data_IF_488227630047
#
_entry.id   IF_488227630047
#
_cell.length_a   1.000
_cell.length_b   1.000
_cell.length_c   1.000
_cell.angle_alpha   90.00
_cell.angle_beta   90.00
_cell.angle_gamma   90.00
#
_symmetry.space_group_name_H-M   'P 1'
#
loop_
_entity.id
_entity.type
_entity.pdbx_description
1 polymer ?
#
# COMPACT_ATOMS: atom_id res chain seq x y z
N UNK A 1 20.13 -9.14 7.28
CA UNK A 1 18.73 -9.50 7.36
C UNK A 1 18.13 -8.79 8.48
N UNK A 2 16.91 -8.13 9.14
CA UNK A 2 16.65 -7.43 10.22
C UNK A 2 16.03 -8.28 11.09
N UNK A 3 16.58 -9.02 12.64
CA UNK A 3 15.97 -10.01 13.21
C UNK A 3 14.83 -9.49 13.00
N UNK A 4 13.88 -8.79 12.84
CA UNK A 4 12.35 -8.61 13.28
C UNK A 4 11.39 -8.68 12.21
N UNK A 5 10.04 -9.30 11.99
CA UNK A 5 9.15 -9.36 11.70
C UNK A 5 8.71 -8.47 10.74
N UNK A 6 8.05 -8.19 9.57
CA UNK A 6 7.83 -7.34 8.59
C UNK A 6 6.22 -7.33 8.65
N UNK A 7 5.67 -5.92 8.63
CA UNK A 7 3.82 -5.60 7.75
C UNK A 7 4.57 -5.19 6.50
N UNK A 8 3.73 -5.99 5.96
CA UNK A 8 4.20 -5.56 3.99
C UNK A 8 2.76 -4.68 3.63
N UNK A 9 2.48 -3.78 2.96
CA UNK A 9 1.26 -3.97 2.31
C UNK A 9 1.62 -3.64 0.43
N UNK A 10 0.96 -4.35 0.47
CA UNK A 10 0.98 -4.30 -1.11
C UNK A 10 -0.23 -3.52 -2.03
N UNK A 11 -0.02 -2.31 -2.07
CA UNK A 11 -1.45 -1.22 -2.16
C UNK A 11 -1.52 -0.99 -3.61
N UNK A 12 -2.47 -0.74 -4.09
CA UNK A 12 -2.63 0.15 -5.46
C UNK A 12 -4.16 -0.22 -6.17
N UNK A 13 -4.35 0.11 -7.27
CA UNK A 13 -5.63 0.43 -7.77
C UNK A 13 -5.91 -1.26 -8.33
N UNK A 14 -7.20 -1.61 -8.69
CA UNK A 14 -7.41 -3.06 -9.45
C UNK A 14 -6.65 -3.33 -11.03
N UNK A 15 -5.89 -3.85 -11.41
CA UNK A 15 -5.56 -4.63 -12.35
C UNK A 15 -3.62 -3.97 -12.21
N UNK A 16 -3.31 -3.53 -11.13
CA UNK A 16 -1.60 -2.85 -11.08
C UNK A 16 -0.76 -4.04 -10.65
N UNK A 17 -1.44 -5.51 -10.52
CA UNK A 17 -0.47 -6.13 -10.28
C UNK A 17 -0.13 -6.59 -9.03
N UNK A 18 -0.96 -6.43 -7.91
CA UNK A 18 -0.57 -6.15 -6.42
C UNK A 18 -0.46 -7.66 -6.48
N UNK A 19 -0.83 -8.81 -6.98
CA UNK A 19 -1.26 -9.87 -6.19
C UNK A 19 0.47 -10.85 -6.85
N UNK A 20 0.65 -10.71 -8.11
CA UNK A 20 2.22 -10.76 -8.44
C UNK A 20 3.23 -10.55 -7.36
N UNK A 21 2.87 -9.22 -6.94
CA UNK A 21 4.25 -8.30 -6.34
C UNK A 21 3.76 -9.06 -4.71
N UNK A 22 2.77 -9.18 -4.18
CA UNK A 22 2.80 -10.07 -2.69
C UNK A 22 3.50 -11.35 -2.91
N UNK A 23 3.22 -12.08 -3.87
CA UNK A 23 4.06 -13.36 -4.05
C UNK A 23 5.62 -13.06 -4.15
N UNK A 24 6.09 -12.07 -4.98
CA UNK A 24 7.50 -12.08 -5.28
C UNK A 24 8.46 -11.32 -4.02
N UNK A 25 7.24 -10.57 -3.33
CA UNK A 25 8.34 -9.55 -2.63
C UNK A 25 7.94 -9.85 -0.93
N UNK A 26 6.85 -10.93 -0.62
CA UNK A 26 6.54 -11.45 0.63
C UNK A 26 8.36 -11.79 1.03
N UNK A 27 8.48 -11.87 2.43
CA UNK A 27 9.35 -12.87 3.14
C UNK A 27 8.69 -14.63 2.93
N UNK A 28 10.08 -15.29 2.77
CA UNK A 28 10.10 -17.24 2.93
C UNK A 28 8.99 -17.19 3.90
N UNK A 29 7.91 -17.94 4.23
CA UNK A 29 6.82 -18.08 5.49
C UNK A 29 5.49 -17.12 5.54
N UNK A 30 6.04 -15.56 5.18
CA UNK A 30 4.59 -14.78 5.48
C UNK A 30 3.50 -15.54 5.27
N UNK A 31 2.49 -15.14 5.86
CA UNK A 31 1.04 -14.94 5.56
C UNK A 31 0.55 -13.86 4.79
N UNK A 32 0.10 -14.19 3.69
CA UNK A 32 0.07 -13.47 2.82
C UNK A 32 -1.84 -13.42 2.72
N UNK A 33 -2.52 -12.29 3.02
CA UNK A 33 -3.95 -11.85 3.16
C UNK A 33 -4.50 -10.96 2.02
N UNK A 34 -5.57 -11.70 0.85
CA UNK A 34 -6.06 -10.93 -0.04
C UNK A 34 -7.86 -11.18 0.14
N UNK A 35 -8.32 -9.87 0.41
CA UNK A 35 -9.86 -9.91 0.72
C UNK A 35 -10.53 -10.30 -0.14
N UNK A 36 -10.66 -10.64 -1.75
CA UNK A 36 -10.96 -10.90 -2.85
C UNK A 36 -10.77 -12.51 -2.86
N UNK A 37 -9.51 -12.81 -2.38
CA UNK A 37 -9.32 -14.44 -2.21
C UNK A 37 -10.34 -15.25 -1.54
N UNK A 38 -10.17 -14.46 -0.16
CA UNK A 38 -10.99 -15.25 1.43
C UNK A 38 -12.43 -14.95 0.80
N UNK A 39 -13.23 -13.94 0.63
CA UNK A 39 -14.41 -13.81 -0.11
C UNK A 39 -14.44 -14.74 -1.01
N UNK A 40 -14.32 -14.59 -1.71
CA UNK A 40 -14.33 -15.97 -2.86
C UNK A 40 -14.53 -17.00 -2.53
N UNK A 41 -13.49 -17.64 -1.96
CA UNK A 41 -13.62 -18.83 -1.20
C UNK A 41 -14.21 -19.15 0.26
N UNK A 42 -15.16 -18.52 0.69
CA UNK A 42 -16.39 -18.37 1.18
C UNK A 42 -17.82 -18.79 0.55
N UNK A 43 -17.70 -17.90 -0.10
CA UNK A 43 -18.44 -17.54 -1.17
C UNK A 43 -18.83 -18.92 -1.82
N UNK A 44 -17.65 -19.64 -2.41
CA UNK A 44 -17.69 -20.83 -3.61
C UNK A 44 -18.12 -22.09 -2.08
N UNK A 45 -17.74 -22.05 -0.92
CA UNK A 45 -18.15 -23.33 0.25
C UNK A 45 -19.59 -22.79 0.58
N UNK A 46 -20.27 -21.54 0.43
CA UNK A 46 -21.87 -21.20 1.04
C UNK A 46 -22.24 -20.17 -0.24
N UNK A 47 -22.90 -21.08 -0.72
CA UNK A 47 -23.32 -20.11 -2.15
C UNK A 47 -24.56 -19.35 -1.99
N UNK A 48 -25.52 -19.60 -0.97
CA UNK A 48 -26.47 -19.04 -0.60
C UNK A 48 -26.58 -18.34 0.60
N UNK A 49 -25.21 -18.13 1.22
CA UNK A 49 -24.51 -17.13 2.16
C UNK A 49 -25.11 -15.76 2.04
N UNK A 50 -25.47 -14.92 2.92
CA UNK A 50 -26.02 -13.61 2.75
C UNK A 50 -24.71 -12.67 1.97
N UNK A 51 -24.45 -11.89 1.37
CA UNK A 51 -23.28 -10.75 1.26
C UNK A 51 -22.47 -10.50 2.60
N UNK A 52 -23.42 -10.12 3.63
CA UNK A 52 -22.67 -9.39 4.31
C UNK A 52 -22.31 -10.28 5.86
N UNK A 53 -22.86 -11.53 5.83
CA UNK A 53 -22.37 -12.53 6.67
C UNK A 53 -20.68 -12.85 5.99
N UNK A 54 -21.04 -12.97 4.71
CA UNK A 54 -19.76 -13.35 3.94
C UNK A 54 -18.37 -12.51 4.09
N UNK A 55 -18.30 -11.14 4.17
CA UNK A 55 -17.41 -10.03 4.69
C UNK A 55 -17.76 -10.18 6.39
N UNK A 56 -18.38 -10.31 7.21
CA UNK A 56 -18.33 -10.72 8.61
C UNK A 56 -17.02 -11.76 8.31
N UNK A 57 -17.53 -12.75 8.20
CA UNK A 57 -17.01 -14.18 7.94
C UNK A 57 -15.46 -13.58 7.26
N UNK A 58 -15.14 -13.53 6.27
CA UNK A 58 -13.77 -12.48 5.77
C UNK A 58 -13.01 -11.65 6.73
N UNK A 59 -14.35 -10.99 7.12
CA UNK A 59 -13.20 -10.09 8.27
C UNK A 59 -13.14 -10.77 9.68
N UNK A 60 -13.46 -11.52 10.17
CA UNK A 60 -12.94 -12.45 11.26
C UNK A 60 -12.32 -13.16 10.95
N UNK A 61 -11.57 -13.79 9.65
CA UNK A 61 -10.46 -14.04 9.18
C UNK A 61 -9.47 -13.17 9.28
N UNK A 62 -9.55 -12.19 8.59
CA UNK A 62 -8.23 -11.37 8.80
C UNK A 62 -7.62 -11.31 10.09
N UNK A 63 -8.58 -10.72 11.06
CA UNK A 63 -8.28 -10.51 12.10
C UNK A 63 -7.57 -11.90 12.94
N UNK A 64 -8.05 -12.92 12.91
CA UNK A 64 -7.35 -14.35 13.04
C UNK A 64 -6.15 -14.65 12.88
N UNK A 65 -5.91 -14.22 11.32
CA UNK A 65 -4.59 -14.06 10.29
C UNK A 65 -3.71 -13.57 11.06
N UNK A 66 -4.43 -11.70 11.50
CA UNK A 66 -2.91 -10.92 11.98
C UNK A 66 -2.94 -10.94 13.17
N UNK A 67 -3.63 -12.02 14.34
CA UNK A 67 -3.80 -12.15 15.02
C UNK A 67 -2.20 -13.57 15.59
N UNK A 68 -2.53 -14.75 14.85
CA UNK A 68 -1.65 -15.63 13.97
C UNK A 68 -0.21 -15.04 13.64
N UNK A 69 0.01 -14.13 12.89
CA UNK A 69 1.16 -13.42 12.28
C UNK A 69 2.11 -12.71 13.79
N UNK A 70 1.42 -11.91 14.23
CA UNK A 70 1.69 -11.53 15.54
C UNK A 70 2.32 -12.18 16.77
N UNK A 71 1.67 -13.59 17.19
CA UNK A 71 1.79 -14.18 18.06
C UNK A 71 3.10 -15.46 17.86
N UNK A 72 3.32 -15.75 16.69
CA UNK A 72 3.57 -16.28 16.17
C UNK A 72 5.33 -15.75 15.03
N UNK A 73 5.18 -14.14 15.62
CA UNK A 73 6.36 -13.34 15.43
C UNK A 73 6.59 -13.95 13.63
N UNK A 74 5.82 -14.21 12.88
CA UNK A 74 5.45 -14.34 11.16
C UNK A 74 5.38 -12.88 10.71
N UNK A 75 6.49 -13.18 9.30
CA UNK A 75 6.00 -11.49 8.10
C UNK A 75 4.25 -11.83 7.84
N UNK A 76 3.68 -10.65 7.58
CA UNK A 76 2.44 -10.51 7.25
C UNK A 76 2.36 -9.78 6.24
N UNK A 77 1.76 -9.94 5.12
CA UNK A 77 1.28 -8.75 3.92
C UNK A 77 -0.01 -9.17 3.18
N UNK A 78 -0.25 -7.58 3.29
CA UNK A 78 -1.65 -7.67 2.94
C UNK A 78 -1.64 -6.67 1.72
N UNK A 79 -2.40 -7.45 0.59
CA UNK A 79 -2.93 -6.79 -0.73
C UNK A 79 -3.80 -6.07 -0.46
N UNK A 80 -4.11 -4.58 -0.92
CA UNK A 80 -5.29 -3.87 -0.32
C UNK A 80 -5.17 -2.74 -1.83
N UNK A 81 -6.63 -1.66 -1.96
CA UNK A 81 -6.47 -0.43 -2.66
C UNK A 81 -6.60 0.37 -1.49
N UNK A 82 -6.06 -0.19 -0.16
CA UNK A 82 -5.13 1.44 0.35
C UNK A 82 -7.05 2.59 0.80
N UNK A 83 -7.87 1.87 1.19
CA UNK A 83 -8.98 3.06 1.30
C UNK A 83 -9.70 3.11 2.64
N UNK A 84 -9.10 2.41 3.40
CA UNK A 84 -9.73 2.16 4.82
C UNK A 84 -9.05 2.54 6.01
N UNK A 85 -9.61 3.79 6.77
CA UNK A 85 -8.58 4.31 7.60
C UNK A 85 -8.29 2.91 8.96
N UNK A 86 -8.98 2.07 8.72
CA UNK A 86 -8.88 1.33 10.10
C UNK A 86 -7.82 0.43 9.48
N UNK A 87 -7.24 0.08 8.61
CA UNK A 87 -5.98 -0.29 8.28
C UNK A 87 -5.04 0.24 8.81
N UNK A 88 -4.86 1.93 9.10
CA UNK A 88 -4.32 2.08 10.25
C UNK A 88 -3.84 1.64 11.80
N UNK A 89 -4.95 0.60 11.78
CA UNK A 89 -5.20 0.57 13.50
C UNK A 89 -4.41 -0.75 13.41
N UNK A 90 -4.35 -1.56 12.03
CA UNK A 90 -3.28 -2.67 12.11
C UNK A 90 -1.82 -2.35 12.03
N UNK A 91 -1.78 -1.31 11.38
CA UNK A 91 -0.25 -0.51 11.12
C UNK A 91 0.58 -0.46 12.34
N UNK A 92 -0.47 0.15 13.65
CA UNK A 92 0.00 1.10 14.82
C UNK A 92 -0.02 -0.31 15.26
N UNK A 93 -0.80 -1.38 15.55
CA UNK A 93 -0.81 -3.02 16.19
C UNK A 93 0.38 -3.15 15.93
N UNK A 94 0.73 -3.79 15.00
CA UNK A 94 1.71 -4.55 14.12
C UNK A 94 3.19 -3.91 14.80
N UNK A 95 3.25 -2.41 14.84
CA UNK A 95 4.44 -1.31 15.35
C UNK A 95 4.72 -1.71 16.71
N UNK A 96 3.39 -1.69 17.63
CA UNK A 96 3.28 -2.17 18.75
C UNK A 96 4.10 -3.05 19.26
N UNK A 97 3.89 -4.30 18.53
CA UNK A 97 4.87 -5.87 18.50
C UNK A 97 6.54 -5.48 17.68
N UNK A 98 6.97 -4.79 17.54
CA UNK A 98 8.23 -4.43 17.16
C UNK A 98 8.04 -4.81 15.38
N UNK A 99 7.11 -4.55 14.82
CA UNK A 99 7.60 -5.15 13.34
C UNK A 99 8.08 -3.79 12.82
N UNK A 100 8.61 -3.76 11.19
CA UNK A 100 9.10 -2.80 10.35
C UNK A 100 7.36 -2.48 9.87
N UNK A 101 7.00 -1.19 9.20
CA UNK A 101 6.33 -1.64 8.25
C UNK A 101 6.22 -1.00 7.13
N UNK A 102 5.81 -1.45 6.06
CA UNK A 102 6.62 -1.23 4.92
C UNK A 102 5.13 -1.11 3.77
N UNK A 103 5.32 -0.23 2.77
CA UNK A 103 4.08 -0.15 1.92
C UNK A 103 4.73 -0.17 0.68
N UNK A 104 4.40 -0.90 -0.43
CA UNK A 104 4.46 -0.87 -1.65
C UNK A 104 3.13 -0.20 -2.42
N UNK A 105 3.11 0.61 -3.27
CA UNK A 105 1.97 1.04 -3.64
C UNK A 105 2.21 1.39 -5.09
N UNK A 106 1.59 0.23 -6.27
CA UNK A 106 1.69 0.43 -7.68
C UNK A 106 0.51 1.43 -8.09
N UNK A 107 1.10 2.45 -8.83
CA UNK A 107 -0.22 3.42 -10.01
C UNK A 107 0.27 2.42 -11.06
N UNK A 108 -1.34 3.24 -11.90
CA UNK A 108 -1.00 3.26 -13.03
C UNK A 108 -1.41 4.43 -13.86
N UNK A 109 -1.42 4.55 -15.15
CA UNK A 109 -1.22 6.02 -15.51
C UNK A 109 -2.27 6.96 -15.85
N UNK A 110 -3.64 5.60 -15.67
CA UNK A 110 -5.12 6.12 -16.09
C UNK A 110 -6.36 4.97 -15.90
N UNK A 111 -7.36 5.36 -15.85
CA UNK A 111 -8.25 4.82 -15.26
C UNK A 111 -8.29 3.59 -16.15
N UNK A 112 -8.31 4.10 -17.72
CA UNK A 112 -8.90 3.08 -18.93
C UNK A 112 -7.98 1.26 -18.61
N UNK A 113 -6.71 1.80 -18.52
CA UNK A 113 -5.74 1.26 -18.05
C UNK A 113 -6.57 -0.42 -17.02
N UNK A 114 -6.74 0.09 -15.75
CA UNK A 114 -7.22 -0.37 -14.65
C UNK A 114 -7.97 -1.31 -14.67
N UNK A 115 -9.33 -1.07 -15.53
CA UNK A 115 -10.56 -1.57 -16.58
C UNK A 115 -10.11 -2.03 -17.76
N UNK A 116 -9.48 -2.29 -18.22
CA UNK A 116 -9.01 -3.01 -19.41
C UNK A 116 -8.30 -4.31 -18.29
N UNK A 117 -7.13 -4.12 -17.68
CA UNK A 117 -6.57 -5.25 -17.09
C UNK A 117 -7.40 -6.34 -15.88
N UNK A 118 -8.48 -5.58 -15.81
CA UNK A 118 -9.91 -6.31 -14.99
C UNK A 118 -10.56 -6.68 -15.91
N UNK A 119 -10.93 -6.03 -17.11
CA UNK A 119 -11.85 -7.14 -18.16
C UNK A 119 -11.04 -8.07 -18.97
N UNK A 120 -9.53 -8.05 -18.69
CA UNK A 120 -8.74 -9.46 -19.75
C UNK A 120 -8.37 -10.37 -18.86
N UNK A 121 -8.55 -10.05 -17.32
CA UNK A 121 -8.44 -10.91 -16.20
C UNK A 121 -9.70 -11.90 -15.91
N UNK A 122 -10.43 -10.78 -15.95
CA UNK A 122 -12.07 -11.86 -16.07
C UNK A 122 -12.46 -12.57 -17.26
N UNK A 123 -12.04 -11.79 -18.19
CA UNK A 123 -11.93 -12.91 -19.59
C UNK A 123 -11.23 -14.44 -19.63
N UNK A 124 -9.98 -14.34 -18.41
CA UNK A 124 -9.02 -15.64 -18.22
C UNK A 124 -9.91 -16.25 -16.86
N UNK A 125 -10.93 -15.65 -16.13
CA UNK A 125 -11.74 -16.60 -15.01
C UNK A 125 -11.05 -16.21 -14.62
N UNK A 126 -10.91 -14.43 -13.57
CA UNK A 126 -10.64 -13.95 -12.91
C UNK A 126 -11.88 -13.24 -11.72
N UNK A 127 -11.72 -12.79 -10.76
CA UNK A 127 -13.07 -11.98 -10.38
C UNK A 127 -13.57 -10.91 -11.13
N UNK A 128 -14.38 -10.69 -11.01
CA UNK A 128 -15.40 -9.38 -11.21
C UNK A 128 -15.55 -8.31 -10.20
N UNK A 129 -15.17 -7.15 -11.08
CA UNK A 129 -15.34 -6.11 -10.15
C UNK A 129 -15.89 -4.91 -11.26
N UNK A 130 -17.07 -4.18 -10.26
CA UNK A 130 -17.78 -3.24 -11.42
C UNK A 130 -16.62 -1.83 -11.19
N UNK A 131 -17.22 -1.18 -12.45
CA UNK A 131 -16.09 0.08 -13.32
C UNK A 131 -16.63 1.03 -11.75
N UNK A 132 -17.70 1.60 -11.09
CA UNK A 132 -17.65 2.41 -10.39
C UNK A 132 -16.86 1.95 -9.34
N UNK A 133 -16.73 0.51 -8.40
CA UNK A 133 -15.68 0.51 -7.83
C UNK A 133 -14.89 0.31 -7.89
N UNK A 134 -14.07 0.12 -9.18
CA UNK A 134 -12.84 -0.15 -9.44
C UNK A 134 -12.25 1.70 -10.02
N UNK A 135 -13.25 2.51 -10.58
CA UNK A 135 -13.26 4.13 -10.39
C UNK A 135 -12.87 4.52 -8.44
N UNK A 136 -14.08 4.12 -7.86
CA UNK A 136 -13.78 4.33 -6.33
C UNK A 136 -12.15 4.23 -5.96
N UNK A 137 -12.16 2.89 -6.09
CA UNK A 137 -11.08 2.19 -5.66
C UNK A 137 -9.25 3.20 -6.08
N UNK A 138 -9.57 3.18 -7.47
CA UNK A 138 -8.33 4.35 -7.93
C UNK A 138 -8.09 5.30 -7.76
N UNK A 139 -9.61 6.67 -7.02
CA UNK A 139 -9.58 7.49 -6.92
C UNK A 139 -8.92 7.31 -5.30
N UNK A 140 -9.71 6.76 -4.53
CA UNK A 140 -9.57 6.83 -2.86
C UNK A 140 -7.80 6.16 -2.41
N UNK A 141 -7.63 5.58 -2.97
CA UNK A 141 -6.48 4.84 -2.97
C UNK A 141 -5.00 5.89 -2.82
N UNK A 142 -4.89 6.49 -3.80
CA UNK A 142 -4.47 7.22 -3.78
C UNK A 142 -4.34 9.14 -3.16
N UNK A 143 -5.45 8.97 -2.38
CA UNK A 143 -5.73 9.99 -1.55
C UNK A 143 -5.43 9.48 0.12
N UNK A 144 -5.83 8.62 0.08
CA UNK A 144 -5.23 7.54 1.36
C UNK A 144 -3.84 7.78 1.58
N UNK A 145 -3.39 7.54 0.46
CA UNK A 145 -1.61 7.33 0.14
C UNK A 145 -1.10 8.45 0.62
N UNK A 146 -2.03 9.34 -0.01
CA UNK A 146 -0.70 11.18 0.52
C UNK A 146 -1.58 11.05 1.95
N UNK A 147 -2.37 10.99 2.20
CA UNK A 147 -2.80 11.05 3.82
C UNK A 147 -2.13 10.74 4.68
N UNK A 148 -1.97 9.91 4.70
CA UNK A 148 -1.53 7.99 5.54
C UNK A 148 0.60 8.01 4.94
N UNK A 149 0.60 8.23 4.02
CA UNK A 149 2.39 7.90 3.91
C UNK A 149 3.04 7.68 5.31
N UNK A 150 3.32 8.66 5.99
CA UNK A 150 3.67 8.64 7.61
C UNK A 150 3.60 7.66 8.61
N UNK A 151 2.35 6.82 8.48
CA UNK A 151 2.19 5.82 9.02
C UNK A 151 3.76 4.44 8.90
N UNK A 152 3.87 4.54 7.96
CA UNK A 152 4.81 3.56 6.92
C UNK A 152 5.91 3.73 7.61
N UNK A 153 6.90 2.69 8.35
CA UNK A 153 8.52 3.13 8.19
C UNK A 153 9.02 3.38 7.03
N UNK A 154 8.92 2.18 5.80
CA UNK A 154 9.44 2.20 4.63
C UNK A 154 8.19 2.67 3.50
N UNK A 155 8.11 2.60 2.13
CA UNK A 155 7.42 3.47 1.26
C UNK A 155 8.23 2.99 -0.34
N UNK A 156 7.22 2.29 -0.53
CA UNK A 156 8.13 2.81 -2.16
C UNK A 156 6.76 2.73 -3.18
N UNK A 157 6.71 3.54 -3.91
CA UNK A 157 5.82 4.14 -5.18
C UNK A 157 5.83 4.04 -6.13
N UNK A 158 5.97 2.97 -6.91
CA UNK A 158 6.09 1.83 -8.60
C UNK A 158 5.16 2.54 -9.10
N UNK A 159 5.49 3.23 -10.48
CA UNK A 159 4.85 3.21 -11.40
C UNK A 159 4.44 1.58 -12.58
N UNK A 160 3.37 0.77 -12.26
CA UNK A 160 2.84 -0.50 -13.00
C UNK A 160 2.39 -0.22 -14.72
N UNK A 161 2.36 0.82 -14.64
CA UNK A 161 1.64 1.13 -16.19
C UNK A 161 2.51 0.50 -17.61
N UNK A 162 3.58 0.32 -16.92
CA UNK A 162 4.34 -1.14 -18.40
C UNK A 162 3.97 -2.13 -18.47
N UNK A 163 4.52 -2.96 -19.21
CA UNK A 163 4.87 -4.36 -19.13
C UNK A 163 5.47 -4.49 -17.43
N UNK A 164 5.27 -5.98 -17.35
CA UNK A 164 5.57 -6.73 -15.62
C UNK A 164 7.14 -6.04 -15.36
N UNK A 165 8.07 -6.15 -16.52
CA UNK A 165 9.72 -5.21 -17.00
C UNK A 165 10.00 -4.21 -16.58
N UNK A 166 9.11 -3.26 -16.93
CA UNK A 166 8.86 -1.77 -16.88
C UNK A 166 8.83 -1.15 -16.04
N UNK A 167 8.80 -1.55 -14.76
CA UNK A 167 8.63 -0.98 -13.21
C UNK A 167 9.18 0.54 -12.91
N UNK A 168 8.83 1.35 -12.94
CA UNK A 168 9.97 2.74 -12.39
C UNK A 168 9.57 3.13 -11.09
N UNK A 169 10.34 3.25 -9.85
CA UNK A 169 10.34 4.14 -8.85
C UNK A 169 9.94 5.08 -9.21
N UNK A 170 8.92 5.75 -8.57
CA UNK A 170 8.40 6.96 -8.51
C UNK A 170 8.94 7.74 -6.84
N UNK A 171 9.20 7.37 -6.33
CA UNK A 171 9.01 8.09 -5.05
C UNK A 171 9.75 6.54 -4.11
N UNK A 172 10.84 6.88 -2.82
CA UNK A 172 11.20 6.04 -2.06
C UNK A 172 11.62 6.33 -0.88
N UNK A 173 10.96 6.13 0.01
CA UNK A 173 11.15 6.25 1.23
C UNK A 173 12.09 5.26 2.43
N UNK A 174 12.82 5.53 2.86
CA UNK A 174 13.61 3.92 3.66
C UNK A 174 13.87 4.58 5.07
N UNK A 175 13.54 3.94 6.55
CA UNK A 175 13.55 4.49 7.30
C UNK A 175 13.09 5.97 7.80
N UNK A 176 11.96 6.21 7.32
CA UNK A 176 11.27 7.75 7.28
C UNK A 176 12.31 8.83 6.64
N UNK A 177 13.00 8.48 5.80
CA UNK A 177 14.20 9.45 5.10
C UNK A 177 13.29 9.41 3.87
N UNK A 178 13.10 10.50 3.35
CA UNK A 178 13.00 10.30 1.82
C UNK A 178 14.53 9.65 0.68
N UNK A 179 14.68 8.87 0.08
CA UNK A 179 16.06 8.49 -0.63
C UNK A 179 15.72 8.87 -2.20
N UNK A 180 14.49 9.10 -2.76
CA UNK A 180 14.31 9.07 -4.27
C UNK A 180 13.29 9.70 -4.39
N UNK A 181 13.27 10.68 -5.39
CA UNK A 181 11.99 11.32 -6.08
C UNK A 181 12.47 11.09 -7.57
N UNK A 182 11.39 10.92 -8.47
CA UNK A 182 11.56 10.30 -9.48
C UNK A 182 11.19 11.98 -10.61
N UNK A 183 12.27 12.27 -11.50
CA UNK A 183 11.64 13.88 -12.32
C UNK A 183 10.44 13.58 -12.51
N UNK A 184 10.43 12.44 -13.59
CA UNK A 184 9.01 11.87 -14.66
C UNK A 184 8.48 10.81 -13.56
N UNK A 185 6.97 12.18 -13.41
CA UNK A 185 5.49 11.12 -12.67
C UNK A 185 4.56 11.48 -13.42
N UNK A 186 3.58 10.42 -13.93
CA UNK A 186 2.81 10.91 -15.00
C UNK A 186 1.62 12.10 -14.02
N UNK A 187 0.46 13.21 -14.68
CA UNK A 187 0.33 13.98 -13.86
C UNK A 187 -0.56 13.90 -12.86
N UNK A 188 -1.58 12.86 -12.99
CA UNK A 188 -1.90 12.32 -11.89
C UNK A 188 -1.69 12.00 -10.67
N UNK A 189 -0.30 11.46 -10.62
CA UNK A 189 0.34 10.85 -9.12
C UNK A 189 1.58 11.84 -8.76
N UNK A 190 1.73 12.85 -9.74
CA UNK A 190 2.79 13.81 -9.62
C UNK A 190 2.91 14.34 -8.08
N UNK A 191 1.31 15.11 -8.18
CA UNK A 191 0.56 16.00 -6.80
C UNK A 191 0.92 14.92 -5.46
N UNK A 192 0.48 14.20 -6.05
CA UNK A 192 0.47 12.95 -4.17
C UNK A 192 1.82 12.83 -3.97
N UNK A 193 3.17 12.51 -4.99
CA UNK A 193 4.07 11.75 -4.86
C UNK A 193 4.99 12.82 -4.68
N UNK A 194 4.69 14.55 -4.99
CA UNK A 194 5.73 16.00 -4.71
C UNK A 194 4.84 16.08 -3.09
N UNK A 195 3.44 15.92 -2.67
CA UNK A 195 2.87 16.08 -1.20
C UNK A 195 3.21 15.28 -0.30
N UNK A 196 3.51 13.52 -0.57
CA UNK A 196 5.11 12.73 0.59
C UNK A 196 5.90 13.20 0.02
N UNK A 197 6.30 13.56 -0.60
CA UNK A 197 7.96 13.75 -0.94
C UNK A 197 8.65 15.13 0.53
N UNK A 198 7.41 15.94 0.21
CA UNK A 198 7.48 17.32 0.84
C UNK A 198 7.63 16.86 2.81
N UNK A 199 6.64 16.00 3.08
CA UNK A 199 6.36 15.43 4.18
C UNK A 199 7.62 14.74 4.84
N UNK A 200 8.49 13.99 4.44
CA UNK A 200 9.49 13.45 4.24
C UNK A 200 10.67 13.92 3.75
N UNK A 201 10.58 15.43 4.14
CA UNK A 201 11.81 16.20 3.66
C UNK A 201 12.28 16.92 4.98
N UNK A 202 13.10 17.04 5.52
CA UNK A 202 13.57 17.82 6.63
C UNK A 202 13.44 19.31 6.43
N UNK A 203 12.69 19.66 7.28
CA UNK A 203 13.31 21.66 6.82
C UNK A 203 14.74 22.37 7.26
N UNK A 204 15.01 22.84 5.87
CA UNK A 204 16.15 23.46 6.27
C UNK A 204 16.54 24.00 7.20
N UNK A 205 17.93 24.06 7.92
CA UNK A 205 18.50 24.27 8.93
C UNK A 205 18.58 25.67 9.16
N UNK A 206 17.41 25.68 10.63
CA UNK A 206 17.32 27.07 11.22
C UNK A 206 18.91 27.73 10.83
N UNK A 207 18.53 29.03 10.12
CA UNK A 207 19.45 30.14 9.55
C UNK A 207 19.92 30.55 11.28
N UNK A 208 20.64 30.46 12.32
CA UNK A 208 21.29 30.86 13.39
C UNK A 208 21.32 32.34 13.20
N UNK A 209 20.34 33.27 13.19
CA UNK A 209 20.16 34.84 13.04
C UNK A 209 20.65 35.11 14.62
N UNK A 210 21.92 35.01 14.67
CA UNK A 210 23.13 35.64 15.89
C UNK A 210 22.52 36.90 15.47
N UNK A 211 22.23 37.72 16.40
CA UNK A 211 22.04 39.34 16.37
C UNK A 211 23.23 39.94 16.10
N UNK A 212 23.35 40.69 14.96
CA UNK A 212 24.70 41.18 14.34
C UNK A 212 25.02 42.51 15.60
N UNK A 213 26.23 41.76 16.57
CA UNK A 213 26.90 42.17 17.60
C UNK A 213 27.68 43.62 16.90
N UNK A 214 27.24 44.37 16.21
CA UNK A 214 28.35 45.35 15.62
C UNK A 214 29.30 45.50 16.83
N UNK A 215 30.22 46.40 16.18
CA UNK A 215 31.96 46.84 16.92
C UNK A 215 31.92 47.48 18.02
N UNK A 216 32.21 46.89 18.67
CA UNK A 216 32.39 47.85 20.05
C UNK A 216 33.62 49.40 19.89
N UNK A 217 32.56 49.93 20.41
CA UNK A 217 33.48 51.19 20.47
C UNK A 217 34.36 51.33 21.43
#
# INVERSE_FOLDING_TARGET
MSNYPQLLFVAGPNGAGKSTFSKELSEPGAIIFDADIVVAHIEAQSPDMPKKRVYDDATKEFFEQVIAAITDRRHFTLETNFRDENLLKIVAEFKRHRYTTNMIYLTLENIEQSIDRVNERVSSGGHYVDHETIKQNYDLGLQFLERYAESFDNLEIIDASGSTWQLRSLLSIQNRNLKHVSERVNERVAKTVNAIAEKFTPPPPEQDLRPYRGPRR
#
